data_IF_571586623540
#
_entry.id   IF_571586623540
#
_cell.length_a   1.000
_cell.length_b   1.000
_cell.length_c   1.000
_cell.angle_alpha   90.00
_cell.angle_beta   90.00
_cell.angle_gamma   90.00
#
_symmetry.space_group_name_H-M   'P 1'
#
loop_
_entity.id
_entity.type
_entity.pdbx_description
1 polymer ?
#
# COMPACT_ATOMS: atom_id res chain seq x y z
N UNK A 1 -3.97 -24.46 -2.35
CA UNK A 1 -5.19 -24.52 -1.49
C UNK A 1 -4.76 -25.03 0.06
N UNK A 2 -3.73 -25.92 -0.23
CA UNK A 2 -3.31 -26.38 1.44
C UNK A 2 -2.29 -25.64 2.12
N UNK A 3 -1.38 -24.83 1.18
CA UNK A 3 -0.60 -23.67 2.00
C UNK A 3 -1.52 -22.21 2.19
N UNK A 4 -2.61 -22.05 1.56
CA UNK A 4 -3.52 -20.78 1.70
C UNK A 4 -3.97 -21.31 3.03
N UNK A 5 -4.42 -22.83 3.52
CA UNK A 5 -4.81 -22.97 4.94
C UNK A 5 -4.28 -22.90 6.33
N UNK A 6 -2.94 -23.46 5.52
CA UNK A 6 -1.87 -23.86 6.32
C UNK A 6 -1.63 -22.03 7.15
N UNK A 7 -1.02 -20.88 6.10
CA UNK A 7 -1.03 -19.50 6.22
C UNK A 7 -1.77 -18.80 7.13
N UNK A 8 -3.63 -19.16 6.31
CA UNK A 8 -4.48 -18.90 7.46
C UNK A 8 -4.74 -19.10 9.04
N UNK A 9 -4.22 -20.36 9.32
CA UNK A 9 -4.22 -20.75 10.36
C UNK A 9 -3.47 -20.17 11.38
N UNK A 10 -1.85 -20.29 10.70
CA UNK A 10 -1.14 -19.66 11.47
C UNK A 10 -1.69 -17.85 12.11
N UNK A 11 -2.05 -17.30 11.04
CA UNK A 11 -2.73 -16.21 11.01
C UNK A 11 -3.64 -15.72 12.31
N UNK A 12 -4.71 -16.83 12.29
CA UNK A 12 -5.51 -16.98 12.86
C UNK A 12 -5.13 -17.36 14.74
N UNK A 13 -4.50 -18.31 14.56
CA UNK A 13 -4.09 -18.90 16.11
C UNK A 13 -2.99 -17.73 16.69
N UNK A 14 -2.12 -17.02 15.91
CA UNK A 14 -1.31 -15.92 16.18
C UNK A 14 -2.80 -14.61 16.73
N UNK A 15 -4.17 -14.64 16.47
CA UNK A 15 -3.99 -13.60 16.67
C UNK A 15 -4.88 -14.24 17.95
N UNK A 16 -5.49 -15.35 18.05
CA UNK A 16 -6.82 -16.25 18.96
C UNK A 16 -6.24 -16.50 19.72
N UNK A 17 -4.99 -17.21 19.80
CA UNK A 17 -4.02 -17.74 20.96
C UNK A 17 -2.93 -16.72 21.51
N UNK A 18 -2.16 -16.38 21.01
CA UNK A 18 -1.18 -15.49 21.22
C UNK A 18 -1.80 -13.80 21.72
N UNK A 19 -2.96 -13.77 21.25
CA UNK A 19 -3.74 -12.34 21.46
C UNK A 19 -2.73 -10.99 20.59
N UNK A 20 -1.98 -11.39 19.90
CA UNK A 20 -1.14 -10.43 19.02
C UNK A 20 -1.93 -9.37 17.77
N UNK A 21 -1.97 -8.26 18.07
CA UNK A 21 -2.71 -7.58 16.55
C UNK A 21 -2.17 -8.17 15.45
N UNK A 22 -2.55 -8.57 14.00
CA UNK A 22 -2.20 -9.00 13.30
C UNK A 22 -3.09 -8.74 12.30
N UNK A 23 -2.27 -8.10 10.90
CA UNK A 23 -2.94 -7.16 9.52
C UNK A 23 -2.28 -8.60 9.35
N UNK A 24 -3.79 -8.88 8.79
CA UNK A 24 -3.99 -9.74 6.83
C UNK A 24 -4.15 -8.99 5.63
N UNK A 25 -3.19 -8.88 4.54
CA UNK A 25 -3.39 -8.10 3.87
C UNK A 25 -3.40 -9.18 2.38
N UNK A 26 -4.54 -8.82 2.05
CA UNK A 26 -4.71 -9.82 0.81
C UNK A 26 -5.40 -9.13 -0.37
N UNK A 27 -4.62 -9.81 -1.66
CA UNK A 27 -4.86 -9.30 -3.27
C UNK A 27 -5.27 -9.81 -4.26
N UNK A 28 -5.91 -9.25 -5.06
CA UNK A 28 -6.87 -9.68 -5.89
C UNK A 28 -6.48 -10.38 -6.80
N UNK A 29 -4.58 -10.59 -7.33
CA UNK A 29 -3.85 -11.11 -7.88
C UNK A 29 -3.50 -12.35 -7.34
N UNK A 30 -3.98 -12.38 -5.93
CA UNK A 30 -3.35 -13.72 -5.05
C UNK A 30 -4.54 -14.87 -5.27
N UNK A 31 -5.40 -14.34 -5.86
CA UNK A 31 -6.66 -15.07 -5.91
C UNK A 31 -6.48 -16.41 -6.94
N UNK A 32 -6.57 -17.37 -6.72
CA UNK A 32 -6.12 -18.67 -7.44
C UNK A 32 -7.47 -18.95 -7.50
N UNK A 33 -7.75 -19.27 -6.44
CA UNK A 33 -9.10 -20.22 -6.44
C UNK A 33 -10.27 -19.47 -5.76
N UNK A 34 -11.82 -19.11 -6.25
CA UNK A 34 -12.48 -18.49 -5.47
C UNK A 34 -13.25 -19.01 -3.93
N UNK A 35 -12.59 -20.69 -3.60
CA UNK A 35 -12.67 -21.01 -2.53
C UNK A 35 -11.64 -20.41 -1.23
N UNK A 36 -10.93 -19.16 -1.62
CA UNK A 36 -9.80 -18.71 -1.18
C UNK A 36 -10.92 -17.33 -0.13
N UNK A 37 -11.70 -16.85 -1.42
CA UNK A 37 -12.97 -15.56 -0.48
C UNK A 37 -13.80 -15.92 0.06
N UNK A 38 -13.85 -17.03 -0.09
CA UNK A 38 -15.38 -18.07 0.91
C UNK A 38 -14.92 -18.47 1.94
N UNK A 39 -13.55 -18.65 2.25
CA UNK A 39 -12.51 -19.32 3.84
C UNK A 39 -12.76 -17.36 4.22
N UNK A 40 -12.23 -16.61 3.40
CA UNK A 40 -11.88 -14.86 4.00
C UNK A 40 -13.28 -14.44 4.17
N UNK A 41 -14.61 -14.83 3.66
CA UNK A 41 -15.89 -14.52 3.99
C UNK A 41 -15.89 -15.02 5.21
N UNK A 42 -16.19 -16.59 5.20
CA UNK A 42 -16.02 -17.04 6.79
C UNK A 42 -15.83 -16.35 8.00
N UNK A 43 -14.40 -15.81 7.96
CA UNK A 43 -13.18 -15.28 8.66
C UNK A 43 -13.95 -14.09 9.35
N UNK A 44 -14.57 -13.40 8.15
CA UNK A 44 -15.29 -12.11 8.85
C UNK A 44 -16.64 -12.38 9.35
N UNK A 45 -17.37 -13.07 8.79
CA UNK A 45 -18.63 -13.14 9.48
C UNK A 45 -18.41 -13.97 11.09
N UNK A 46 -17.60 -15.24 11.29
CA UNK A 46 -17.78 -16.02 12.35
C UNK A 46 -16.10 -15.39 13.01
N UNK A 47 -15.24 -15.36 12.28
CA UNK A 47 -13.67 -15.66 13.07
C UNK A 47 -13.35 -16.97 12.66
N UNK A 48 -13.69 -17.60 12.20
CA UNK A 48 -13.69 -19.18 11.93
C UNK A 48 -13.78 -20.00 10.40
N UNK A 49 -13.15 -20.57 10.14
CA UNK A 49 -13.14 -21.32 8.83
C UNK A 49 -13.43 -23.23 9.58
N UNK A 50 -14.27 -23.58 8.89
CA UNK A 50 -14.47 -24.73 8.57
C UNK A 50 -13.50 -25.65 8.56
N UNK A 51 -13.20 -27.03 9.81
CA UNK A 51 -12.38 -27.78 9.53
C UNK A 51 -10.64 -27.30 9.30
N UNK A 52 -10.56 -26.03 9.70
CA UNK A 52 -9.18 -25.47 9.62
C UNK A 52 -8.04 -25.96 10.57
N UNK A 53 -8.97 -26.39 11.62
CA UNK A 53 -8.21 -26.57 12.98
C UNK A 53 -8.13 -28.55 12.77
N UNK A 54 -6.74 -29.01 13.64
CA UNK A 54 -6.30 -30.49 13.69
C UNK A 54 -6.72 -30.42 14.70
N UNK A 55 -6.33 -31.76 15.38
CA UNK A 55 -6.49 -32.16 17.13
C UNK A 55 -5.57 -31.58 17.71
N UNK A 56 -4.46 -31.65 17.31
CA UNK A 56 -3.25 -30.57 17.84
C UNK A 56 -3.33 -29.28 18.28
N UNK A 57 -3.87 -28.69 17.12
CA UNK A 57 -4.58 -27.44 17.08
C UNK A 57 -5.82 -26.93 18.34
N UNK A 58 -6.28 -27.44 18.75
CA UNK A 58 -7.22 -27.62 20.08
C UNK A 58 -7.13 -27.82 21.13
N UNK A 59 -5.67 -27.94 21.33
CA UNK A 59 -5.44 -27.97 22.94
C UNK A 59 -5.10 -26.66 23.52
N UNK A 60 -4.79 -25.59 22.87
CA UNK A 60 -4.06 -24.08 23.03
C UNK A 60 -5.21 -23.28 22.58
N UNK A 61 -6.24 -23.99 21.97
CA UNK A 61 -7.10 -22.82 21.91
C UNK A 61 -8.49 -23.17 22.58
N UNK A 62 -8.37 -24.15 23.46
CA UNK A 62 -9.56 -25.17 24.78
C UNK A 62 -8.69 -23.93 25.64
N UNK A 63 -7.38 -24.20 26.04
CA UNK A 63 -7.11 -23.51 27.12
C UNK A 63 -6.76 -22.04 26.99
N UNK A 64 -6.62 -21.18 26.20
CA UNK A 64 -6.73 -20.39 26.05
C UNK A 64 -8.44 -19.98 26.16
N UNK A 65 -9.58 -20.59 25.74
CA UNK A 65 -11.12 -20.40 25.82
C UNK A 65 -11.77 -20.66 27.66
N UNK A 66 -10.55 -21.62 28.12
CA UNK A 66 -10.66 -21.59 29.21
C UNK A 66 -10.30 -20.55 30.30
N UNK A 67 -9.37 -19.56 30.05
CA UNK A 67 -8.93 -18.67 31.13
C UNK A 67 -10.35 -17.14 30.65
N UNK A 68 -10.24 -17.19 29.51
CA UNK A 68 -11.14 -16.14 28.92
C UNK A 68 -12.60 -16.62 29.81
N UNK A 69 -13.17 -17.62 29.88
CA UNK A 69 -14.64 -18.30 30.55
C UNK A 69 -14.14 -17.91 31.74
N UNK A 70 -13.32 -18.30 32.67
CA UNK A 70 -12.48 -17.70 33.60
C UNK A 70 -12.75 -16.78 34.05
N UNK A 71 -12.18 -15.41 33.32
CA UNK A 71 -12.39 -13.86 33.70
C UNK A 71 -13.58 -13.43 33.62
N UNK A 72 -14.34 -13.97 32.35
CA UNK A 72 -15.83 -13.63 32.38
C UNK A 72 -16.82 -14.48 33.22
N UNK A 73 -16.74 -15.19 33.99
CA UNK A 73 -17.14 -15.89 35.07
C UNK A 73 -18.67 -16.66 34.01
N UNK A 74 -18.28 -17.29 32.91
CA UNK A 74 -18.88 -18.27 32.21
C UNK A 74 -18.25 -19.64 32.21
N UNK A 75 -19.46 -20.23 31.87
CA UNK A 75 -19.71 -22.03 32.10
C UNK A 75 -18.64 -22.94 31.43
N UNK A 76 -17.94 -23.42 31.74
CA UNK A 76 -16.71 -23.88 31.34
C UNK A 76 -17.32 -25.33 30.52
N UNK A 77 -18.05 -24.53 29.44
CA UNK A 77 -17.70 -26.01 28.10
C UNK A 77 -17.01 -25.57 26.96
N UNK A 78 -17.44 -26.86 26.13
CA UNK A 78 -16.12 -26.34 24.71
C UNK A 78 -16.89 -25.52 24.09
N UNK A 79 -18.13 -25.24 23.96
CA UNK A 79 -18.91 -24.43 22.69
C UNK A 79 -18.59 -23.16 23.29
N UNK A 80 -18.48 -22.70 24.84
CA UNK A 80 -18.46 -21.33 25.27
C UNK A 80 -16.68 -20.95 24.93
N UNK A 81 -15.85 -21.76 25.96
CA UNK A 81 -14.21 -22.00 25.35
C UNK A 81 -13.80 -21.56 23.69
N UNK A 82 -14.48 -22.11 23.38
CA UNK A 82 -14.26 -22.03 21.86
C UNK A 82 -15.04 -20.28 21.21
N UNK A 83 -15.83 -20.19 21.45
CA UNK A 83 -17.06 -18.86 21.46
C UNK A 83 -15.61 -17.76 22.13
N UNK A 84 -15.16 -17.91 23.14
CA UNK A 84 -14.44 -16.85 23.77
C UNK A 84 -12.72 -16.72 22.63
N UNK A 85 -12.25 -17.63 22.34
CA UNK A 85 -11.14 -18.43 21.60
C UNK A 85 -11.45 -17.41 20.30
N UNK A 86 -12.57 -17.26 19.38
CA UNK A 86 -13.35 -16.66 18.05
C UNK A 86 -13.63 -15.31 18.39
N UNK A 87 -14.08 -15.05 19.35
CA UNK A 87 -13.89 -13.43 20.11
C UNK A 87 -12.61 -12.41 19.92
N UNK A 88 -11.64 -13.58 20.76
CA UNK A 88 -10.28 -13.36 21.01
C UNK A 88 -9.57 -12.66 19.65
N UNK A 89 -9.99 -13.74 18.29
CA UNK A 89 -9.26 -13.82 17.11
C UNK A 89 -10.04 -12.19 16.41
N UNK A 90 -11.81 -12.45 16.42
CA UNK A 90 -12.17 -10.90 16.01
C UNK A 90 -11.55 -9.91 16.49
N UNK A 91 -10.94 -9.60 17.72
CA UNK A 91 -10.66 -8.32 18.12
C UNK A 91 -9.04 -8.11 18.09
N UNK A 92 -8.60 -9.04 17.44
CA UNK A 92 -7.30 -9.22 17.28
C UNK A 92 -6.74 -9.22 15.70
N UNK A 93 -7.57 -9.63 15.16
CA UNK A 93 -7.72 -10.06 13.44
C UNK A 93 -8.08 -8.71 12.97
N UNK A 94 -7.49 -7.97 11.57
CA UNK A 94 -7.59 -6.84 11.02
C UNK A 94 -7.12 -7.45 9.42
N UNK A 95 -8.67 -7.14 8.67
CA UNK A 95 -8.52 -7.97 7.31
C UNK A 95 -8.12 -6.84 6.33
N UNK A 96 -7.09 -6.42 5.62
CA UNK A 96 -6.97 -5.84 4.91
C UNK A 96 -7.26 -6.39 3.40
N UNK A 97 -7.80 -6.07 2.28
CA UNK A 97 -8.60 -6.60 1.06
C UNK A 97 -8.29 -5.68 0.09
N UNK A 98 -7.21 -5.50 -0.73
CA UNK A 98 -7.03 -4.94 -1.79
C UNK A 98 -7.78 -5.72 -3.32
N UNK A 99 -9.23 -5.11 -3.57
CA UNK A 99 -9.58 -5.64 -5.08
C UNK A 99 -9.46 -4.24 -5.91
N UNK A 100 -8.93 -4.54 -7.32
CA UNK A 100 -9.66 -3.89 -8.83
C UNK A 100 -10.98 -3.14 -8.70
N UNK A 101 -11.84 -2.50 -8.75
CA UNK A 101 -13.30 -2.41 -9.00
C UNK A 101 -13.53 -2.46 -10.46
N UNK A 102 -12.21 -2.99 -11.37
CA UNK A 102 -12.90 -3.08 -12.80
C UNK A 102 -13.22 -4.54 -13.49
N UNK A 103 -14.72 -4.73 -13.70
CA UNK A 103 -15.19 -5.39 -14.82
C UNK A 103 -15.92 -5.92 -14.01
N UNK A 104 -17.02 -7.25 -14.09
CA UNK A 104 -17.96 -8.15 -13.86
C UNK A 104 -17.41 -9.06 -12.83
N UNK A 105 -16.06 -9.37 -12.71
CA UNK A 105 -15.92 -10.12 -11.70
C UNK A 105 -15.48 -9.59 -10.08
N UNK A 106 -15.08 -8.40 -10.23
CA UNK A 106 -15.56 -8.14 -8.80
C UNK A 106 -17.01 -7.48 -8.43
N UNK A 107 -17.77 -7.48 -9.17
CA UNK A 107 -19.43 -7.32 -8.59
C UNK A 107 -20.08 -8.35 -8.55
N UNK A 108 -19.30 -9.44 -9.38
CA UNK A 108 -19.93 -11.06 -8.90
C UNK A 108 -19.63 -11.68 -7.37
N UNK A 109 -17.84 -10.97 -7.13
CA UNK A 109 -17.50 -11.43 -6.14
C UNK A 109 -18.26 -10.89 -4.84
N UNK A 110 -18.75 -9.86 -4.71
CA UNK A 110 -19.44 -9.03 -3.92
C UNK A 110 -20.48 -9.45 -3.79
N UNK A 111 -21.37 -9.84 -5.09
CA UNK A 111 -22.85 -10.46 -4.29
C UNK A 111 -22.96 -12.22 -4.06
N UNK A 112 -21.73 -12.64 -4.83
CA UNK A 112 -21.43 -14.01 -3.86
C UNK A 112 -20.90 -14.16 -2.19
N UNK A 113 -19.95 -13.51 -2.01
CA UNK A 113 -19.29 -13.08 -0.74
C UNK A 113 -19.56 -11.51 0.08
N UNK A 114 -20.96 -11.68 0.72
CA UNK A 114 -21.47 -10.21 1.53
C UNK A 114 -20.97 -10.12 2.41
N UNK A 115 -19.55 -10.86 2.94
CA UNK A 115 -19.19 -10.53 3.89
C UNK A 115 -18.42 -9.21 4.10
N UNK A 116 -17.66 -8.98 2.68
CA UNK A 116 -17.15 -8.32 1.80
C UNK A 116 -17.51 -6.95 2.05
N UNK A 117 -18.65 -7.00 2.01
CA UNK A 117 -19.30 -5.46 2.22
C UNK A 117 -19.60 -5.19 3.30
N UNK A 118 -20.49 -6.25 4.30
CA UNK A 118 -21.16 -6.12 5.55
C UNK A 118 -20.00 -6.02 6.58
N UNK A 119 -18.97 -6.67 6.52
CA UNK A 119 -17.92 -7.10 7.04
C UNK A 119 -16.63 -6.12 7.80
N UNK A 120 -16.60 -4.94 6.05
CA UNK A 120 -15.74 -4.44 5.81
C UNK A 120 -15.91 -2.66 5.96
N UNK A 121 -15.33 -2.23 5.73
CA UNK A 121 -15.42 -0.68 5.47
C UNK A 121 -14.91 -0.72 3.79
N UNK A 122 -15.10 -0.06 3.06
CA UNK A 122 -14.67 0.22 1.70
C UNK A 122 -14.11 1.53 1.39
N UNK A 123 -12.98 1.83 1.35
CA UNK A 123 -12.38 2.87 0.63
C UNK A 123 -12.08 3.14 -0.54
N UNK A 124 -12.90 3.75 -1.08
CA UNK A 124 -12.45 3.68 -3.19
C UNK A 124 -11.15 4.84 -3.56
N UNK A 125 -10.04 4.10 -3.51
CA UNK A 125 -9.25 4.98 -4.00
C UNK A 125 -9.64 5.43 -5.87
N UNK A 126 -9.56 6.72 -6.23
CA UNK A 126 -10.00 7.20 -7.37
C UNK A 126 -8.20 8.25 -7.89
N UNK A 127 -8.50 7.99 -9.06
CA UNK A 127 -7.61 9.20 -9.28
C UNK A 127 -7.45 10.68 -8.45
N UNK A 128 -6.09 11.39 -7.96
CA UNK A 128 -5.39 12.33 -7.57
C UNK A 128 -6.07 13.84 -8.31
N UNK A 129 -7.20 14.12 -7.45
CA UNK A 129 -7.66 15.56 -7.85
C UNK A 129 -6.51 16.80 -8.13
N UNK A 130 -6.75 17.66 -8.68
CA UNK A 130 -5.48 18.71 -9.17
C UNK A 130 -4.49 19.17 -7.44
N UNK A 131 -5.81 20.24 -6.75
CA UNK A 131 -4.92 20.04 -5.56
C UNK A 131 -4.37 19.17 -4.68
N UNK A 132 -4.92 17.94 -5.09
CA UNK A 132 -3.66 16.82 -4.01
C UNK A 132 -2.46 16.62 -4.87
N UNK A 133 -2.00 16.71 -6.16
CA UNK A 133 -1.31 16.37 -7.14
C UNK A 133 -0.10 17.89 -6.50
N UNK A 134 -0.57 18.61 -6.65
CA UNK A 134 -0.40 20.26 -6.35
C UNK A 134 0.13 20.13 -4.98
N UNK A 135 -0.32 19.86 -3.86
CA UNK A 135 0.05 19.60 -2.81
C UNK A 135 1.00 18.77 -2.09
N UNK A 136 1.61 17.80 -2.91
CA UNK A 136 2.15 16.67 -3.10
C UNK A 136 3.85 16.86 -3.24
N UNK A 137 3.20 17.45 -4.87
CA UNK A 137 4.45 18.28 -5.60
C UNK A 137 5.43 19.12 -4.11
N UNK A 138 5.21 20.15 -3.89
CA UNK A 138 4.87 20.93 -2.71
C UNK A 138 5.43 20.77 -1.52
N UNK A 139 5.17 19.37 -1.47
CA UNK A 139 5.52 19.09 -0.03
C UNK A 139 6.89 17.97 -0.46
N UNK A 140 6.71 17.01 -1.53
CA UNK A 140 7.92 16.91 -2.09
C UNK A 140 9.34 17.66 -2.37
N UNK A 141 8.90 18.88 -3.09
CA UNK A 141 10.11 20.31 -3.36
C UNK A 141 10.44 20.81 -1.77
N UNK A 142 9.67 21.14 -1.41
CA UNK A 142 9.71 22.02 0.40
C UNK A 142 10.30 21.21 1.17
N UNK A 143 10.63 19.90 0.82
CA UNK A 143 11.45 18.89 1.66
C UNK A 143 12.60 19.12 2.40
N UNK A 144 13.14 19.65 3.78
CA UNK A 144 14.59 20.51 3.52
C UNK A 144 15.93 19.10 3.46
N UNK A 145 15.29 17.95 3.50
CA UNK A 145 16.09 16.82 3.02
C UNK A 145 16.83 16.72 1.64
N UNK A 146 15.68 17.71 0.92
CA UNK A 146 15.69 17.12 -0.47
C UNK A 146 16.81 18.20 -1.13
N UNK A 147 17.27 18.85 -0.65
CA UNK A 147 18.14 20.26 -1.46
C UNK A 147 18.00 20.63 -2.46
N UNK A 148 16.57 20.79 -2.58
CA UNK A 148 15.99 20.76 -4.02
C UNK A 148 15.29 22.86 -3.76
N UNK A 149 16.33 23.98 -4.08
CA UNK A 149 16.33 25.10 -3.80
C UNK A 149 16.21 25.35 -5.49
N UNK A 150 14.48 25.84 -5.46
CA UNK A 150 14.15 26.21 -7.28
C UNK A 150 14.04 27.60 -6.95
N UNK A 151 13.86 28.30 -6.19
CA UNK A 151 13.53 29.26 -5.72
C UNK A 151 12.30 29.99 -6.46
N UNK A 152 11.95 30.64 -7.93
CA UNK A 152 11.08 31.58 -8.09
C UNK A 152 10.19 30.66 -9.20
N UNK A 153 10.90 29.07 -9.28
CA UNK A 153 10.77 28.52 -10.30
C UNK A 153 9.98 27.20 -10.04
N UNK A 154 9.66 27.38 -8.88
CA UNK A 154 8.99 26.36 -7.24
C UNK A 154 7.68 25.97 -8.23
N UNK A 155 6.73 27.08 -8.38
CA UNK A 155 5.42 26.83 -8.56
C UNK A 155 5.29 26.73 -10.16
N UNK A 156 6.38 27.19 -10.79
CA UNK A 156 5.96 26.67 -12.33
C UNK A 156 6.13 25.34 -12.54
N UNK A 157 6.88 24.32 -11.64
CA UNK A 157 7.77 23.50 -11.94
C UNK A 157 6.28 22.50 -11.01
N UNK A 158 5.54 23.05 -10.05
CA UNK A 158 4.89 21.98 -9.56
C UNK A 158 3.34 21.74 -10.40
N UNK A 159 3.16 23.64 -11.10
CA UNK A 159 2.03 23.27 -11.95
C UNK A 159 2.16 22.51 -13.18
N UNK A 160 3.78 22.45 -13.84
CA UNK A 160 4.07 21.21 -14.87
C UNK A 160 4.03 19.86 -14.58
N UNK A 161 4.30 19.20 -13.26
CA UNK A 161 4.36 17.94 -13.04
C UNK A 161 2.54 17.87 -12.94
N UNK A 162 1.33 18.82 -12.63
CA UNK A 162 0.20 18.26 -12.73
C UNK A 162 -0.05 18.31 -13.84
N UNK A 163 0.37 19.30 -15.14
CA UNK A 163 -0.14 19.35 -15.91
C UNK A 163 0.44 17.74 -17.35
N UNK A 164 1.49 17.15 -16.65
CA UNK A 164 2.65 16.27 -17.33
C UNK A 164 1.31 14.65 -16.58
N UNK A 165 1.08 15.04 -15.58
CA UNK A 165 0.45 13.53 -14.96
C UNK A 165 -1.24 13.89 -15.59
N UNK A 166 -1.89 14.50 -15.61
CA UNK A 166 -3.27 14.62 -16.01
C UNK A 166 -3.04 14.48 -17.79
N UNK A 167 -2.12 15.17 -17.94
CA UNK A 167 -2.05 14.82 -20.00
C UNK A 167 -1.61 13.25 -20.23
N UNK A 168 -1.11 12.37 -19.73
CA UNK A 168 -1.22 11.10 -19.07
C UNK A 168 -2.62 10.30 -19.30
N UNK A 169 -2.67 10.71 -17.97
CA UNK A 169 -4.30 10.51 -17.89
C UNK A 169 -5.33 10.49 -19.27
N UNK A 170 -5.35 11.16 -19.60
CA UNK A 170 -6.09 11.92 -21.16
C UNK A 170 -5.40 10.31 -21.98
N UNK A 171 -4.58 10.74 -22.17
CA UNK A 171 -3.86 9.67 -23.27
C UNK A 171 -3.82 8.24 -23.00
N UNK A 172 -4.04 7.87 -21.82
CA UNK A 172 -4.49 6.07 -21.27
C UNK A 172 -6.10 6.23 -21.82
N UNK A 173 -6.60 6.96 -21.52
CA UNK A 173 -7.94 6.85 -22.13
C UNK A 173 -8.05 6.72 -23.95
N UNK A 174 -7.85 7.52 -24.26
CA UNK A 174 -7.27 7.70 -25.90
C UNK A 174 -6.86 6.03 -26.31
N UNK A 175 -5.44 5.70 -26.24
CA UNK A 175 -5.16 4.54 -26.09
C UNK A 175 -5.96 3.39 -25.71
N UNK A 176 -6.74 3.09 -24.48
CA UNK A 176 -7.35 2.34 -24.62
C UNK A 176 -8.61 1.73 -25.90
N UNK A 177 -8.81 3.24 -26.20
CA UNK A 177 -10.02 2.79 -27.17
C UNK A 177 -9.29 2.64 -28.47
N UNK A 178 -8.22 3.11 -28.21
CA UNK A 178 -7.90 3.31 -30.15
C UNK A 178 -7.41 0.89 -29.78
N UNK A 179 -6.42 0.62 -28.69
CA UNK A 179 -6.12 -0.41 -28.77
C UNK A 179 -6.56 -1.61 -28.02
N UNK A 180 -7.42 -0.94 -27.51
CA UNK A 180 -8.72 -1.97 -26.56
C UNK A 180 -7.59 -2.42 -25.55
N UNK A 181 -6.18 -1.88 -25.03
CA UNK A 181 -5.64 -2.49 -23.78
C UNK A 181 -5.74 -1.39 -22.38
N UNK A 182 -6.26 -1.93 -21.42
CA UNK A 182 -5.75 -0.75 -20.28
C UNK A 182 -4.63 -0.81 -20.22
N UNK A 183 -4.23 0.45 -19.61
CA UNK A 183 -3.15 0.97 -18.62
C UNK A 183 -3.69 1.91 -17.52
N UNK A 184 -2.88 1.67 -16.90
CA UNK A 184 -3.35 2.49 -15.25
C UNK A 184 -2.17 3.38 -15.26
N UNK A 185 -3.01 4.64 -14.79
CA UNK A 185 -2.17 5.84 -14.04
C UNK A 185 -2.24 5.75 -12.32
N UNK A 186 -1.49 5.81 -11.55
CA UNK A 186 -1.31 5.87 -10.48
C UNK A 186 -0.74 6.51 -9.81
N UNK A 187 -1.33 6.77 -8.15
CA UNK A 187 -0.31 7.62 -7.76
C UNK A 187 0.98 7.63 -7.52
N UNK A 188 1.10 6.50 -7.52
CA UNK A 188 2.66 5.82 -7.43
C UNK A 188 3.82 6.22 -8.70
N UNK A 189 3.39 6.47 -10.16
CA UNK A 189 3.48 7.20 -11.26
C UNK A 189 3.98 8.83 -10.68
N UNK A 190 2.85 9.43 -10.24
CA UNK A 190 3.46 10.44 -9.92
C UNK A 190 4.17 10.90 -9.07
N UNK A 191 4.23 9.97 -7.80
CA UNK A 191 5.53 9.69 -7.35
C UNK A 191 7.08 9.67 -7.37
N UNK A 192 6.49 8.64 -8.60
CA UNK A 192 7.89 8.32 -9.60
C UNK A 192 8.72 9.70 -9.91
N UNK A 193 7.61 10.06 -10.69
CA UNK A 193 8.29 11.44 -11.36
C UNK A 193 8.59 12.28 -10.43
N UNK A 194 8.15 12.54 -9.88
CA UNK A 194 8.89 13.69 -8.67
C UNK A 194 10.33 13.00 -8.30
N UNK A 195 10.41 12.10 -7.66
CA UNK A 195 11.88 11.49 -7.64
C UNK A 195 12.75 11.55 -8.84
N UNK A 196 12.45 11.07 -9.61
CA UNK A 196 13.18 10.91 -10.96
C UNK A 196 13.59 12.88 -11.70
N UNK A 197 12.78 13.26 -11.33
CA UNK A 197 13.01 14.99 -11.69
C UNK A 197 13.93 14.91 -10.92
N UNK A 198 13.44 14.98 -9.36
CA UNK A 198 14.92 15.37 -8.50
C UNK A 198 16.60 14.96 -8.75
N UNK A 199 16.15 13.33 -8.90
CA UNK A 199 17.90 12.85 -9.62
C UNK A 199 18.20 13.43 -10.37
N UNK A 200 17.65 13.96 -11.45
CA UNK A 200 17.90 14.51 -12.65
C UNK A 200 18.60 15.57 -12.31
N UNK A 201 17.75 16.34 -11.71
CA UNK A 201 18.36 17.89 -11.29
C UNK A 201 19.35 18.19 -10.49
N UNK A 202 19.98 17.12 -9.51
CA UNK A 202 20.76 16.98 -8.40
C UNK A 202 22.03 16.54 -9.93
N UNK A 203 21.60 16.10 -10.24
CA UNK A 203 22.73 15.35 -11.67
C UNK A 203 23.28 16.10 -12.26
N UNK A 204 22.24 17.07 -12.93
CA UNK A 204 22.60 18.23 -13.89
C UNK A 204 23.71 20.00 -12.99
N UNK A 205 22.72 20.18 -11.95
CA UNK A 205 23.51 21.15 -10.92
C UNK A 205 25.06 20.30 -10.77
N UNK A 206 25.30 19.09 -10.70
CA UNK A 206 26.34 18.19 -10.21
C UNK A 206 27.38 18.86 -11.50
N UNK A 207 26.71 18.61 -12.70
CA UNK A 207 27.51 18.71 -13.89
C UNK A 207 27.90 20.38 -13.81
N UNK A 208 26.83 21.02 -14.03
CA UNK A 208 27.07 22.90 -14.26
C UNK A 208 28.25 22.98 -13.25
N UNK A 209 28.27 22.81 -11.73
CA UNK A 209 29.09 23.19 -10.98
C UNK A 209 29.98 22.98 -11.41
N UNK A 210 30.37 21.47 -11.45
CA UNK A 210 31.91 21.13 -12.09
C UNK A 210 32.54 21.48 -13.27
N UNK A 211 31.65 22.03 -14.07
CA UNK A 211 32.40 22.49 -15.17
C UNK A 211 32.76 24.48 -14.40
N UNK A 212 31.47 24.75 -14.13
CA UNK A 212 31.71 25.96 -13.95
C UNK A 212 33.53 26.32 -12.50
N UNK A 213 33.35 24.93 -11.80
CA UNK A 213 34.73 25.50 -11.37
C UNK A 213 35.44 24.97 -12.21
N UNK A 214 35.82 24.29 -13.19
CA UNK A 214 37.12 23.91 -14.01
C UNK A 214 36.95 25.26 -14.91
N UNK A 215 35.92 26.25 -15.36
CA UNK A 215 36.13 27.43 -15.89
C UNK A 215 36.57 28.70 -14.81
N UNK A 216 36.26 28.46 -13.29
CA UNK A 216 37.07 29.82 -12.44
C UNK A 216 38.12 29.58 -12.40
N UNK A 217 38.59 28.18 -12.08
CA UNK A 217 40.10 27.74 -11.60
C UNK A 217 41.00 27.82 -12.90
N UNK A 218 40.76 27.62 -14.06
CA UNK A 218 41.34 27.80 -15.29
C UNK A 218 41.53 29.54 -15.47
N UNK A 219 40.53 30.26 -15.40
CA UNK A 219 40.51 31.78 -15.44
C UNK A 219 41.61 32.23 -14.37
N UNK A 220 41.57 31.52 -12.88
CA UNK A 220 42.15 32.04 -12.20
C UNK A 220 43.73 31.78 -12.18
N UNK A 221 44.36 30.67 -12.66
CA UNK A 221 45.57 30.21 -13.05
C UNK A 221 45.82 31.13 -13.72
N UNK A 222 45.48 31.61 -14.93
CA UNK A 222 45.58 32.49 -16.35
C UNK A 222 45.56 34.00 -15.57
N UNK A 223 44.78 34.28 -15.02
CA UNK A 223 45.10 35.64 -14.06
C UNK A 223 46.67 35.96 -13.74
N UNK A 224 46.49 35.06 -12.41
CA UNK A 224 47.89 34.24 -11.76
C UNK A 224 49.35 34.42 -12.60
N UNK A 225 49.15 34.38 -13.58
CA UNK A 225 50.26 33.93 -14.88
C UNK A 225 50.66 35.44 -15.37
N UNK A 226 48.85 36.10 -15.78
CA UNK A 226 49.34 37.12 -16.28
C UNK A 226 49.96 38.26 -15.08
N UNK A 227 49.95 38.10 -13.78
CA UNK A 227 50.69 39.11 -13.04
C UNK A 227 52.12 39.24 -13.14
N UNK A 228 52.27 37.45 -13.12
CA UNK A 228 54.18 37.34 -12.50
C UNK A 228 54.54 37.81 -14.16
N UNK A 229 54.06 37.77 -15.40
CA UNK A 229 54.76 38.44 -16.75
C UNK A 229 54.61 39.57 -16.83
N UNK A 230 53.96 40.52 -16.19
CA UNK A 230 53.93 41.97 -15.93
C UNK A 230 54.88 42.97 -15.04
#
# INVERSE_FOLDING_TARGET
MKDWRENLKTVLLTAGVEAKPTTFLFVDTQIINENMLEDINTVLNSGDVPQLYKAEDMEPIMSVGKIECQRRQLTMNKMNMFQQYLNRVKTNIHMVIAMSPLGETFRSRLRQFPSLVNCCTIDWFTNWPAEALINVARGSMTDPESEMNLGMDEEPCIEMFKIMHQSVEVKVEEFKDAMRRICYVTPTSYLELLSTYKKILKLERKRVETARFRLSKGLMVLKDAAVEVD
#
